data_IF_138590930752
#
_entry.id   IF_138590930752
#
_cell.length_a   1.000
_cell.length_b   1.000
_cell.length_c   1.000
_cell.angle_alpha   90.00
_cell.angle_beta   90.00
_cell.angle_gamma   90.00
#
_symmetry.space_group_name_H-M   'P 1'
#
loop_
_entity.id
_entity.type
_entity.pdbx_description
1 polymer ?
#
# COMPACT_ATOMS: atom_id res chain seq x y z
N UNK A 1 -7.73 0.43 -2.63
CA UNK A 1 -6.93 1.25 -2.10
C UNK A 1 -5.83 0.53 -2.20
N UNK A 2 -4.38 0.89 -3.13
CA UNK A 2 -3.21 0.18 -2.75
C UNK A 2 -2.13 0.23 -1.76
N UNK A 3 -1.77 -0.63 -1.57
CA UNK A 3 -0.65 -0.80 -0.58
C UNK A 3 0.43 -1.00 -1.53
N UNK A 4 1.83 -0.20 -1.70
CA UNK A 4 2.98 -0.58 -2.51
C UNK A 4 3.92 -1.13 -0.98
N UNK A 5 4.68 -2.39 -1.04
CA UNK A 5 5.39 -1.96 0.37
C UNK A 5 6.95 -3.41 0.00
N UNK A 6 7.53 -2.17 0.35
CA UNK A 6 8.97 -2.97 0.70
C UNK A 6 9.09 -4.32 1.95
N UNK A 7 8.77 -5.70 1.58
CA UNK A 7 9.04 -6.59 2.44
C UNK A 7 9.94 -6.65 3.52
N UNK A 8 11.40 -6.15 2.79
CA UNK A 8 12.48 -5.99 4.06
C UNK A 8 12.20 -5.61 5.54
N UNK A 9 11.52 -4.48 5.60
CA UNK A 9 11.45 -3.11 6.49
C UNK A 9 9.73 -4.53 7.65
N UNK A 10 9.29 -5.68 6.90
CA UNK A 10 8.40 -6.43 7.58
C UNK A 10 9.04 -8.02 8.38
N UNK A 11 10.19 -8.34 7.94
CA UNK A 11 10.99 -9.34 7.80
C UNK A 11 12.17 -9.56 8.80
N UNK A 12 12.58 -8.51 8.57
CA UNK A 12 13.85 -8.70 8.98
C UNK A 12 14.23 -8.19 10.25
N UNK A 13 13.80 -8.62 11.61
CA UNK A 13 13.73 -8.04 12.85
C UNK A 13 13.15 -8.86 14.06
N UNK A 14 13.81 -9.05 15.17
CA UNK A 14 13.60 -9.64 16.08
C UNK A 14 12.03 -9.46 16.52
N UNK A 15 11.43 -10.50 16.93
CA UNK A 15 9.84 -10.20 17.33
C UNK A 15 9.67 -9.64 18.58
N UNK A 16 9.24 -8.45 18.57
CA UNK A 16 8.71 -8.26 19.66
C UNK A 16 7.44 -8.42 20.01
N UNK A 17 6.74 -9.19 18.95
CA UNK A 17 5.24 -10.19 19.06
C UNK A 17 4.02 -8.92 18.50
N UNK A 18 4.44 -7.71 18.46
CA UNK A 18 3.30 -6.58 17.55
C UNK A 18 3.94 -5.78 15.97
N UNK A 19 4.98 -6.04 16.14
CA UNK A 19 5.99 -5.48 14.95
C UNK A 19 5.48 -6.56 14.03
N UNK A 20 6.53 -5.80 12.57
CA UNK A 20 6.98 -6.95 11.26
C UNK A 20 6.12 -6.85 10.97
N UNK A 21 5.94 -7.84 9.99
CA UNK A 21 4.57 -9.12 9.03
C UNK A 21 3.41 -9.27 10.17
N UNK A 22 3.56 -9.67 11.28
CA UNK A 22 2.00 -10.11 11.98
C UNK A 22 1.35 -9.04 12.40
N UNK A 23 2.07 -7.96 12.56
CA UNK A 23 1.55 -6.12 12.68
C UNK A 23 1.13 -5.76 11.43
N UNK A 24 1.68 -5.98 10.50
CA UNK A 24 0.94 -5.47 9.12
C UNK A 24 0.27 -6.00 8.57
N UNK A 25 -0.15 -7.51 8.80
CA UNK A 25 -1.12 -8.66 8.58
C UNK A 25 -2.59 -8.05 9.15
N UNK A 26 -2.22 -7.73 10.56
CA UNK A 26 -3.00 -7.28 11.16
C UNK A 26 -3.81 -6.40 10.79
N UNK A 27 -3.38 -4.77 10.27
CA UNK A 27 -3.81 -3.45 9.91
C UNK A 27 -4.35 -4.04 8.07
N UNK A 28 -3.57 -5.06 7.43
CA UNK A 28 -4.46 -5.62 6.35
C UNK A 28 -5.67 -6.68 6.67
N UNK A 29 -5.78 -6.95 7.99
CA UNK A 29 -6.97 -7.70 8.44
C UNK A 29 -7.71 -6.70 8.83
N UNK A 30 -7.67 -5.96 9.67
CA UNK A 30 -8.77 -4.45 9.84
C UNK A 30 -9.01 -4.04 8.53
N UNK A 31 -8.40 -3.70 7.23
CA UNK A 31 -8.86 -2.90 6.55
C UNK A 31 -9.00 -3.70 5.05
N UNK A 32 -9.86 -4.70 5.05
CA UNK A 32 -10.44 -5.70 3.67
C UNK A 32 -10.19 -5.22 2.37
N UNK A 33 -10.28 -4.11 1.86
CA UNK A 33 -10.23 -3.61 0.94
C UNK A 33 -8.90 -3.06 0.58
N UNK A 34 -7.73 -3.67 0.85
CA UNK A 34 -6.47 -3.16 0.49
C UNK A 34 -6.27 -4.06 -0.29
N UNK A 35 -5.31 -3.74 -1.13
CA UNK A 35 -4.40 -4.93 -2.04
C UNK A 35 -3.06 -4.64 -2.18
N UNK A 36 -2.15 -5.14 -2.24
CA UNK A 36 -0.94 -5.31 -1.76
C UNK A 36 0.14 -5.16 -3.46
N UNK A 37 1.44 -4.55 -3.40
CA UNK A 37 1.90 -5.00 -4.67
C UNK A 37 2.97 -5.06 -3.65
N UNK A 38 3.95 -5.47 -3.98
CA UNK A 38 5.41 -5.92 -3.33
C UNK A 38 6.52 -5.08 -4.20
N UNK A 39 6.98 -3.78 -3.45
CA UNK A 39 8.02 -3.56 -4.40
C UNK A 39 9.37 -3.47 -3.29
N UNK A 40 9.23 -5.08 -3.60
CA UNK A 40 10.84 -5.52 -2.56
C UNK A 40 12.00 -5.63 -3.75
N UNK A 41 13.31 -5.61 -3.30
CA UNK A 41 14.47 -5.53 -4.46
C UNK A 41 14.47 -6.86 -4.72
N UNK A 42 14.13 -8.22 -3.91
CA UNK A 42 14.12 -9.69 -3.64
C UNK A 42 13.62 -9.67 -5.21
N UNK A 43 12.78 -9.20 -5.80
CA UNK A 43 11.66 -9.58 -6.96
C UNK A 43 12.82 -9.60 -8.34
N UNK A 44 14.32 -9.20 -8.37
CA UNK A 44 15.30 -9.21 -9.40
C UNK A 44 15.77 -10.64 -9.23
N UNK A 45 15.82 -11.59 -8.14
CA UNK A 45 16.28 -12.96 -8.15
C UNK A 45 15.69 -13.56 -7.31
N UNK A 46 14.64 -13.38 -7.39
CA UNK A 46 13.36 -13.97 -6.52
C UNK A 46 11.74 -14.14 -7.28
N UNK A 47 11.26 -15.08 -7.38
CA UNK A 47 9.79 -15.58 -7.75
C UNK A 47 8.66 -14.19 -7.02
N UNK A 48 7.85 -14.30 -6.87
CA UNK A 48 6.50 -13.37 -6.27
C UNK A 48 6.17 -14.83 -5.49
N UNK A 49 5.82 -16.13 -5.62
CA UNK A 49 5.23 -16.82 -4.81
C UNK A 49 6.51 -16.96 -3.54
N UNK A 50 7.44 -16.87 -3.72
CA UNK A 50 8.33 -16.62 -2.20
C UNK A 50 8.29 -15.17 -1.70
N UNK A 51 8.23 -14.49 -2.32
CA UNK A 51 7.64 -13.15 -2.03
C UNK A 51 6.86 -13.21 -0.97
N UNK A 52 5.65 -14.18 -1.58
CA UNK A 52 4.60 -13.92 -0.89
C UNK A 52 4.48 -14.76 0.13
N UNK A 53 5.05 -15.79 0.12
CA UNK A 53 5.43 -16.84 1.25
C UNK A 53 5.66 -16.62 2.62
N UNK A 54 5.87 -15.66 3.29
CA UNK A 54 5.90 -15.33 4.56
C UNK A 54 4.26 -14.73 5.02
N UNK A 55 3.57 -14.62 3.97
CA UNK A 55 2.08 -13.96 4.28
C UNK A 55 1.38 -15.20 4.89
N UNK A 56 0.33 -14.84 5.43
CA UNK A 56 -0.60 -15.84 5.69
C UNK A 56 -1.15 -16.15 4.19
N UNK A 57 -2.20 -17.45 4.24
CA UNK A 57 -2.59 -17.39 2.98
C UNK A 57 -3.49 -16.62 2.69
N UNK A 58 -4.86 -16.50 3.33
CA UNK A 58 -5.94 -15.78 3.36
C UNK A 58 -5.01 -14.52 2.73
N UNK A 59 -4.07 -13.61 2.99
CA UNK A 59 -3.87 -12.98 1.99
C UNK A 59 -3.17 -13.16 1.01
N UNK A 60 -2.66 -14.02 0.54
CA UNK A 60 -2.10 -14.08 -0.69
C UNK A 60 -3.11 -13.55 -2.05
N UNK A 61 -4.00 -14.10 -2.25
CA UNK A 61 -5.18 -13.38 -3.24
C UNK A 61 -5.07 -11.96 -2.66
N UNK A 62 -4.61 -11.17 -2.24
CA UNK A 62 -4.71 -9.69 -2.19
C UNK A 62 -3.19 -9.00 -2.36
N UNK A 63 -2.59 -10.05 -2.97
CA UNK A 63 -0.94 -9.59 -3.44
C UNK A 63 -1.24 -9.61 -4.72
N UNK A 64 -1.34 -8.64 -5.86
CA UNK A 64 -1.68 -8.93 -6.90
C UNK A 64 -0.18 -8.52 -7.52
N UNK A 65 0.78 -8.46 -7.40
CA UNK A 65 1.71 -8.60 -8.28
C UNK A 65 3.34 -8.26 -7.28
N UNK A 66 4.36 -7.45 -8.53
CA UNK A 66 5.43 -7.01 -7.85
C UNK A 66 5.42 -5.82 -8.70
N UNK A 67 6.17 -4.24 -8.49
CA UNK A 67 6.63 -3.45 -8.97
C UNK A 67 7.35 -3.94 -10.47
N UNK A 68 7.27 -3.46 -11.79
CA UNK A 68 8.27 -3.58 -12.89
C UNK A 68 9.81 -3.77 -12.51
N UNK A 69 10.10 -4.60 -13.16
CA UNK A 69 11.76 -4.90 -12.97
C UNK A 69 11.91 -4.39 -14.69
N UNK A 70 12.91 -3.54 -14.32
CA UNK A 70 13.47 -2.41 -15.17
C UNK A 70 15.24 -3.22 -16.01
N UNK A 71 15.03 -3.58 -16.72
CA UNK A 71 15.95 -4.33 -17.62
C UNK A 71 17.44 -3.42 -17.88
N UNK A 72 18.53 -4.08 -17.72
CA UNK A 72 19.91 -3.50 -17.31
C UNK A 72 20.10 -2.65 -18.63
N UNK A 73 19.56 -2.35 -19.82
CA UNK A 73 19.41 -1.20 -20.51
C UNK A 73 19.06 0.33 -20.73
N UNK A 74 17.94 -0.09 -19.46
CA UNK A 74 17.76 1.38 -19.28
C UNK A 74 18.39 2.43 -19.02
N UNK A 75 18.22 3.46 -19.21
CA UNK A 75 18.82 4.78 -19.69
C UNK A 75 19.13 5.51 -18.28
N UNK A 76 18.54 5.23 -17.56
CA UNK A 76 18.54 5.19 -16.08
C UNK A 76 17.78 4.29 -15.02
N UNK A 77 18.47 4.14 -13.73
CA UNK A 77 17.69 3.03 -12.91
C UNK A 77 16.50 3.92 -12.45
N UNK A 78 15.07 3.57 -12.36
CA UNK A 78 13.57 4.49 -12.03
C UNK A 78 14.05 4.24 -10.53
N UNK A 79 13.73 5.17 -9.89
CA UNK A 79 13.36 5.32 -7.99
C UNK A 79 11.82 4.70 -7.96
N UNK A 80 12.04 4.18 -6.49
CA UNK A 80 10.97 3.37 -5.82
C UNK A 80 9.37 3.98 -6.46
N UNK A 81 9.23 5.68 -6.25
CA UNK A 81 8.52 5.92 -6.88
C UNK A 81 7.74 5.61 -8.05
N UNK A 82 8.88 6.04 -9.25
CA UNK A 82 8.88 5.69 -10.66
C UNK A 82 8.03 4.30 -11.00
N UNK A 83 8.24 3.18 -10.73
CA UNK A 83 8.45 1.97 -10.56
C UNK A 83 7.15 1.71 -10.16
N UNK A 84 6.81 2.66 -8.70
CA UNK A 84 5.09 2.46 -8.06
C UNK A 84 4.16 2.92 -9.49
N UNK A 85 4.57 4.25 -9.66
CA UNK A 85 3.41 4.66 -11.18
C UNK A 85 3.49 4.73 -12.02
N UNK A 86 5.03 3.82 -12.73
CA UNK A 86 4.83 2.27 -13.82
C UNK A 86 3.64 1.40 -13.74
N UNK A 87 3.52 0.56 -12.40
CA UNK A 87 2.86 0.13 -12.16
C UNK A 87 1.59 0.37 -12.38
N UNK A 88 1.07 1.30 -11.69
CA UNK A 88 -0.18 2.06 -11.36
C UNK A 88 -0.81 2.03 -13.35
N UNK A 89 -0.04 2.82 -14.20
CA UNK A 89 -0.20 2.86 -15.57
C UNK A 89 -0.49 1.60 -16.44
N UNK A 90 0.34 0.72 -15.80
CA UNK A 90 0.24 -0.81 -16.35
C UNK A 90 -0.93 -1.34 -16.15
N UNK A 91 -1.47 -0.94 -14.66
CA UNK A 91 -2.39 -1.60 -14.06
C UNK A 91 -3.80 -0.90 -14.68
N UNK A 92 -3.99 -0.07 -15.42
CA UNK A 92 -5.10 1.38 -15.70
C UNK A 92 -5.49 1.79 -14.61
N UNK A 93 -4.96 1.77 -13.55
CA UNK A 93 -5.04 2.17 -12.06
C UNK A 93 -4.42 4.16 -11.74
N UNK A 94 -4.26 4.48 -12.43
CA UNK A 94 -3.41 5.82 -11.96
C UNK A 94 -4.07 7.05 -11.19
N UNK A 95 -5.78 6.70 -10.89
CA UNK A 95 -6.62 7.12 -10.10
C UNK A 95 -6.94 6.54 -9.13
N UNK A 96 -6.03 5.30 -8.33
CA UNK A 96 -6.44 5.22 -7.48
C UNK A 96 -5.47 5.82 -6.65
N UNK A 97 -6.20 5.44 -5.37
CA UNK A 97 -5.49 5.99 -3.70
C UNK A 97 -4.46 4.93 -3.87
N UNK A 98 -3.06 5.80 -3.31
CA UNK A 98 -2.44 4.36 -2.66
C UNK A 98 -1.66 5.45 -1.68
N UNK A 99 -1.13 4.16 -0.83
CA UNK A 99 0.34 4.60 0.13
C UNK A 99 1.19 3.44 -0.16
N UNK A 100 2.82 3.81 0.09
CA UNK A 100 4.06 3.11 0.01
C UNK A 100 4.31 2.72 1.71
N UNK A 101 4.81 1.89 2.13
CA UNK A 101 5.51 1.13 2.83
C UNK A 101 6.74 1.09 2.86
N UNK A 102 7.94 1.99 2.80
CA UNK A 102 8.81 1.76 2.05
C UNK A 102 10.12 2.58 2.86
N UNK A 103 11.67 2.42 2.94
CA UNK A 103 12.79 2.62 3.25
C UNK A 103 13.08 4.04 2.55
N UNK A 104 13.16 3.70 1.29
CA UNK A 104 13.94 4.39 0.36
C UNK A 104 12.82 6.37 0.21
N UNK A 105 12.99 6.85 1.16
CA UNK A 105 12.47 7.77 1.00
C UNK A 105 13.13 8.85 0.12
N UNK A 106 14.46 8.62 -0.15
CA UNK A 106 14.97 10.17 -1.01
C UNK A 106 14.74 9.43 -2.48
N UNK A 107 14.03 8.10 -2.49
CA UNK A 107 13.15 8.23 -3.72
C UNK A 107 11.95 8.25 -4.38
N UNK A 108 11.45 9.19 -3.45
CA UNK A 108 9.84 10.02 -3.73
C UNK A 108 10.36 11.22 -3.83
N UNK A 109 10.14 11.81 -5.08
CA UNK A 109 10.11 13.22 -5.12
C UNK A 109 8.41 14.53 -5.14
N UNK A 110 7.42 13.75 -5.67
CA UNK A 110 6.24 14.01 -6.00
C UNK A 110 5.39 13.69 -5.13
N UNK A 111 5.65 12.40 -4.53
CA UNK A 111 4.58 11.79 -3.95
C UNK A 111 5.19 11.03 -2.33
N UNK A 112 6.01 11.74 -1.49
CA UNK A 112 6.55 12.34 -0.51
C UNK A 112 5.69 11.97 0.62
N UNK A 113 4.32 12.36 0.50
CA UNK A 113 3.57 12.68 1.25
C UNK A 113 2.49 11.34 1.41
N UNK A 114 2.78 10.38 0.37
CA UNK A 114 2.18 9.09 0.17
C UNK A 114 2.87 8.15 0.78
N UNK A 115 4.30 8.11 1.14
CA UNK A 115 5.26 7.53 1.64
C UNK A 115 5.11 7.41 3.26
N UNK A 116 4.73 5.63 3.62
CA UNK A 116 5.44 6.00 5.08
C UNK A 116 6.54 5.45 5.23
N UNK A 117 7.41 5.91 6.01
CA UNK A 117 9.05 6.03 5.68
C UNK A 117 8.96 4.94 6.93
N UNK A 118 9.94 3.66 6.44
CA UNK A 118 9.62 2.27 6.97
C UNK A 118 11.06 1.57 6.84
N UNK A 119 11.66 1.30 7.43
CA UNK A 119 13.02 0.77 7.94
C UNK A 119 12.46 -0.41 8.91
N UNK A 120 11.88 -0.32 9.61
CA UNK A 120 10.86 -1.33 10.77
C UNK A 120 9.61 -0.83 10.86
N UNK A 121 9.06 -2.02 10.91
CA UNK A 121 7.55 -2.24 10.91
C UNK A 121 7.28 -2.22 12.61
N UNK A 122 6.96 -1.59 12.90
CA UNK A 122 6.50 -1.92 14.63
C UNK A 122 4.72 -1.33 14.55
N UNK A 123 5.08 -1.36 16.28
CA UNK A 123 3.62 -0.87 16.37
C UNK A 123 3.11 0.55 15.93
N UNK A 124 4.45 1.64 16.35
CA UNK A 124 4.05 2.96 15.71
C UNK A 124 3.60 3.23 13.70
N UNK A 125 4.23 2.48 13.19
CA UNK A 125 4.71 2.14 12.05
C UNK A 125 2.45 1.37 11.47
N UNK A 126 2.34 0.82 12.47
CA UNK A 126 0.68 -0.08 11.95
C UNK A 126 -0.26 1.09 12.59
N UNK A 127 0.32 2.13 13.83
CA UNK A 127 -0.41 2.76 14.06
C UNK A 127 -0.65 4.34 13.14
N UNK A 128 0.03 4.73 12.37
CA UNK A 128 0.66 5.30 11.52
C UNK A 128 -0.36 5.27 10.09
N UNK A 129 0.14 4.19 10.11
CA UNK A 129 -0.85 3.44 8.85
C UNK A 129 -2.13 3.71 8.71
N UNK A 130 -2.37 3.01 9.90
CA UNK A 130 -4.31 2.93 10.34
C UNK A 130 -4.54 4.10 10.31
N UNK A 131 -3.86 5.28 10.91
CA UNK A 131 -4.63 6.74 11.14
C UNK A 131 -4.18 7.61 9.48
N UNK A 132 -3.32 6.63 8.70
CA UNK A 132 -3.77 7.08 7.18
C UNK A 132 -4.77 6.86 6.56
N UNK A 133 -4.78 5.98 6.68
CA UNK A 133 -6.16 4.81 6.06
C UNK A 133 -7.32 5.72 6.10
N UNK A 134 -7.73 5.74 7.64
CA UNK A 134 -8.96 6.18 8.53
C UNK A 134 -8.78 7.64 7.67
N UNK A 135 -8.17 8.68 7.95
CA UNK A 135 -8.17 9.69 7.26
C UNK A 135 -8.59 9.69 5.51
N UNK A 136 -8.26 8.79 4.91
CA UNK A 136 -8.31 8.67 3.38
C UNK A 136 -9.64 7.93 3.18
N UNK A 137 -10.28 7.33 4.25
CA UNK A 137 -11.87 6.82 4.24
C UNK A 137 -12.58 7.62 4.49
N UNK A 138 -12.43 8.44 5.56
CA UNK A 138 -13.43 9.49 6.13
C UNK A 138 -13.29 10.77 4.60
N UNK A 139 -12.03 10.97 3.85
CA UNK A 139 -12.21 12.22 2.32
C UNK A 139 -13.06 11.61 1.36
N UNK A 140 -12.69 10.09 1.40
CA UNK A 140 -13.66 9.34 0.18
C UNK A 140 -14.85 9.05 0.58
N UNK A 141 -15.52 9.21 2.10
CA UNK A 141 -16.95 8.81 2.08
C UNK A 141 -17.74 10.34 2.18
N UNK A 142 -16.81 11.62 2.52
CA UNK A 142 -17.17 12.87 2.70
C UNK A 142 -17.41 13.18 1.14
N UNK A 143 -16.55 12.83 -0.02
CA UNK A 143 -16.85 13.23 -1.46
C UNK A 143 -18.02 12.90 -1.98
N UNK A 144 -18.24 11.34 -1.42
CA UNK A 144 -19.47 10.71 -2.16
C UNK A 144 -20.71 11.08 -1.27
N UNK A 145 -20.71 11.53 -0.70
CA UNK A 145 -21.81 12.23 0.23
C UNK A 145 -22.18 13.71 -0.24
N UNK A 146 -21.08 14.33 -0.82
CA UNK A 146 -21.52 15.87 -1.24
C UNK A 146 -21.67 15.36 -3.03
N UNK A 147 -21.51 14.22 -3.54
CA UNK A 147 -21.51 14.76 -4.96
C UNK A 147 -23.45 13.89 -4.94
N UNK A 148 -23.59 12.88 -3.98
CA UNK A 148 -25.34 12.28 -3.99
C UNK A 148 -25.94 13.56 -3.64
N UNK A 149 -26.87 14.11 -3.97
CA UNK A 149 -27.64 14.99 -3.73
C UNK A 149 -28.57 14.45 -2.26
N UNK A 150 -29.16 14.67 -1.38
CA UNK A 150 -29.68 14.59 -0.11
C UNK A 150 -31.18 14.72 -0.91
N UNK A 151 -31.59 13.70 -1.19
CA UNK A 151 -33.29 13.44 -1.47
C UNK A 151 -34.00 14.40 -0.19
N UNK A 152 -34.58 15.42 -0.57
CA UNK A 152 -35.63 15.90 0.85
C UNK A 152 -36.51 14.68 1.35
N UNK A 153 -36.19 15.09 2.71
CA UNK A 153 -37.58 14.10 2.96
C UNK A 153 -38.62 13.92 2.65
N UNK A 154 -39.48 13.36 1.90
CA UNK A 154 -40.54 13.32 1.55
C UNK A 154 -41.66 13.71 2.74
N UNK A 155 -42.03 14.47 2.81
CA UNK A 155 -43.04 15.50 3.78
C UNK A 155 -44.47 14.81 3.43
N UNK A 156 -44.74 13.44 3.81
CA UNK A 156 -45.74 13.29 4.26
C UNK A 156 -47.12 14.07 5.02
N UNK A 157 -47.73 15.37 4.11
CA UNK A 157 -48.61 15.91 4.25
C UNK A 157 -49.85 15.24 4.31
N UNK A 158 -50.90 15.08 4.80
CA UNK A 158 -52.18 14.54 5.32
C UNK A 158 -53.30 14.77 4.81
#
# INVERSE_FOLDING_TARGET
MLIFVNTECLVNHADDGHGGLPGFEAVLHAWPQLRVVLADERRHWTTIERLRAPFSAPLHARILGTTPIYGALAQSRPGREDEILDWLRQADAEEADWLAVDDRSDEFHAHAHRLLPCRRFGAAEADELHARLQRRSLRREAVVRSIVPLRPAASLGA
#
